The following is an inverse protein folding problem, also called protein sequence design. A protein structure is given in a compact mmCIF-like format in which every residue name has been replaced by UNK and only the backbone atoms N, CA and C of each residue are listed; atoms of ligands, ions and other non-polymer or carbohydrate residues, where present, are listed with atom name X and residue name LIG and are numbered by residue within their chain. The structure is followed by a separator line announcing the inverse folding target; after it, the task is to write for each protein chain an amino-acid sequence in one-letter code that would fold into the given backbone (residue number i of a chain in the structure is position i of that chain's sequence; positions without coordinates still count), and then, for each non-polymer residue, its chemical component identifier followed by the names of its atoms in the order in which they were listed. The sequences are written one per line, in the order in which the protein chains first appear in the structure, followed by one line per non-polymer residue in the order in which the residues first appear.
data_IF_428791052796
#
_entry.id   IF_428791052796
#
_cell.length_a   1.000
_cell.length_b   1.000
_cell.length_c   1.000
_cell.angle_alpha   90.00
_cell.angle_beta   90.00
_cell.angle_gamma   90.00
#
_symmetry.space_group_name_H-M   'P 1'
#
loop_
_entity.id
_entity.type
_entity.pdbx_description
1 polymer ?
#
# COMPACT_ATOMS: atom_id res chain seq x y z
N UNK A 1 -19.40 2.93 6.34
CA UNK A 1 -18.34 3.95 7.07
C UNK A 1 -17.40 3.39 6.86
N UNK A 2 -16.38 4.46 6.50
CA UNK A 2 -15.12 4.21 6.07
C UNK A 2 -14.34 3.05 6.45
N UNK A 3 -13.46 2.10 6.03
CA UNK A 3 -13.14 1.09 6.86
C UNK A 3 -11.58 1.26 7.24
N UNK A 4 -11.06 0.79 8.57
CA UNK A 4 -10.02 1.35 8.83
C UNK A 4 -9.03 0.07 8.49
N UNK A 5 -7.92 0.21 8.15
CA UNK A 5 -6.83 -0.81 8.07
C UNK A 5 -5.59 -0.91 7.96
N UNK A 6 -4.13 -1.80 8.27
CA UNK A 6 -3.45 -1.81 8.50
C UNK A 6 -2.82 -2.58 7.98
N UNK A 7 -1.03 -2.73 7.57
CA UNK A 7 -0.61 -3.62 7.42
C UNK A 7 -0.26 -4.64 8.48
N UNK A 8 -0.31 -6.13 8.00
CA UNK A 8 -0.31 -7.13 9.45
C UNK A 8 1.43 -7.12 9.65
N UNK A 9 2.31 -6.91 8.55
CA UNK A 9 3.82 -6.77 9.16
C UNK A 9 3.56 -5.50 10.80
N UNK A 10 2.80 -4.40 10.31
CA UNK A 10 2.85 -3.80 11.61
C UNK A 10 2.14 -4.38 12.66
N UNK A 11 0.91 -5.16 12.74
CA UNK A 11 0.72 -5.91 13.59
C UNK A 11 1.57 -7.13 14.06
N UNK A 12 2.76 -7.88 13.23
CA UNK A 12 3.33 -8.40 13.60
C UNK A 12 4.41 -7.66 14.25
N UNK A 13 5.52 -6.98 13.67
CA UNK A 13 6.14 -5.36 14.89
C UNK A 13 5.35 -5.11 15.98
N UNK A 14 4.34 -5.03 16.58
CA UNK A 14 3.47 -5.18 17.94
C UNK A 14 3.62 -6.26 18.35
N UNK A 15 3.44 -7.04 18.30
CA UNK A 15 3.73 -8.32 18.98
C UNK A 15 4.61 -8.70 19.15
N UNK A 16 5.96 -8.35 18.36
CA UNK A 16 7.40 -8.57 18.92
C UNK A 16 8.03 -7.49 19.61
N UNK A 17 6.99 -6.59 19.60
CA UNK A 17 7.57 -5.24 20.16
C UNK A 17 6.92 -5.23 21.77
N UNK A 18 5.62 -6.24 22.22
CA UNK A 18 5.25 -6.13 23.15
C UNK A 18 4.88 -7.59 23.88
N UNK A 19 5.66 -8.21 22.93
CA UNK A 19 5.96 -9.75 23.61
C UNK A 19 4.76 -10.42 23.73
N UNK A 20 3.86 -10.62 22.62
CA UNK A 20 2.06 -10.99 22.47
C UNK A 20 2.66 -11.94 21.21
N UNK A 21 1.85 -13.09 21.18
CA UNK A 21 1.08 -14.16 20.28
C UNK A 21 0.57 -13.45 19.33
N UNK A 22 0.67 -13.19 17.82
CA UNK A 22 -0.09 -12.70 16.48
C UNK A 22 -1.46 -12.83 17.01
N UNK A 23 -2.35 -13.75 17.14
CA UNK A 23 -3.11 -13.92 17.30
C UNK A 23 -4.13 -12.34 18.66
N UNK A 24 -3.08 -12.42 19.57
CA UNK A 24 -3.41 -11.73 20.65
C UNK A 24 -2.97 -9.88 20.04
N UNK A 25 -2.15 -9.89 19.31
CA UNK A 25 -1.78 -8.85 18.63
C UNK A 25 -3.10 -8.36 17.50
N UNK A 26 -3.02 -9.20 16.95
CA UNK A 26 -4.61 -9.19 16.00
C UNK A 26 -5.94 -8.50 16.56
N UNK A 27 -6.01 -8.96 17.66
CA UNK A 27 -7.15 -8.99 18.33
C UNK A 27 -7.18 -7.38 19.32
N UNK A 28 -5.95 -7.27 19.24
CA UNK A 28 -5.75 -5.57 19.93
C UNK A 28 -5.95 -4.94 18.66
N UNK A 29 -5.12 -4.84 17.62
CA UNK A 29 -5.52 -3.93 16.67
C UNK A 29 -7.15 -3.77 16.55
N UNK A 30 -7.90 -4.84 16.02
CA UNK A 30 -9.10 -5.17 16.44
C UNK A 30 -10.07 -4.53 17.31
N UNK A 31 -9.50 -4.11 18.65
CA UNK A 31 -10.15 -3.44 19.79
C UNK A 31 -9.94 -1.87 19.52
N UNK A 32 -8.59 -1.57 18.61
CA UNK A 32 -8.33 -0.41 18.79
C UNK A 32 -9.02 0.21 17.28
N UNK A 33 -9.73 -0.22 16.49
CA UNK A 33 -10.77 0.11 15.65
C UNK A 33 -10.13 -0.36 14.12
N UNK A 34 -9.15 -1.41 14.39
CA UNK A 34 -8.99 -2.18 12.95
C UNK A 34 -9.95 -3.11 12.58
N UNK A 35 -10.47 -3.03 11.30
CA UNK A 35 -11.48 -4.10 10.60
C UNK A 35 -10.48 -5.11 9.88
N UNK A 36 -9.97 -4.53 9.07
CA UNK A 36 -9.01 -5.03 8.02
C UNK A 36 -7.53 -5.08 8.20
N UNK A 37 -7.03 -5.81 6.95
CA UNK A 37 -5.72 -6.12 7.14
C UNK A 37 -5.16 -5.77 5.80
N UNK A 38 -3.68 -5.35 5.54
CA UNK A 38 -3.10 -5.71 4.13
C UNK A 38 -1.76 -6.93 4.51
N UNK A 39 -2.25 -8.19 3.58
CA UNK A 39 -0.70 -8.50 4.24
C UNK A 39 -0.13 -9.17 2.72
N UNK A 40 1.05 -9.45 2.64
CA UNK A 40 1.89 -8.83 1.64
C UNK A 40 2.12 -10.89 0.84
N UNK A 41 2.48 -10.57 -0.46
CA UNK A 41 2.26 -11.86 -0.86
C UNK A 41 3.25 -12.85 -0.47
N UNK A 42 4.40 -12.20 0.56
CA UNK A 42 5.32 -12.92 1.01
C UNK A 42 5.17 -13.56 2.52
N UNK A 43 3.82 -12.91 2.94
CA UNK A 43 2.92 -13.41 3.98
C UNK A 43 2.10 -14.46 4.00
N UNK A 44 1.15 -14.62 2.51
CA UNK A 44 -0.15 -14.99 2.35
C UNK A 44 0.51 -16.63 1.45
N UNK A 45 1.22 -16.59 0.68
CA UNK A 45 1.36 -17.26 -0.37
C UNK A 45 1.85 -18.86 0.37
N UNK A 46 1.44 -19.62 0.23
CA UNK A 46 1.35 -21.14 1.03
C UNK A 46 1.47 -21.13 2.48
N UNK A 47 1.09 -20.03 3.22
CA UNK A 47 0.21 -20.09 4.76
C UNK A 47 -1.09 -19.40 4.66
N UNK A 48 -1.96 -19.74 3.35
CA UNK A 48 -2.98 -19.48 3.14
C UNK A 48 -4.27 -19.59 4.61
N UNK A 49 -4.27 -21.14 5.09
CA UNK A 49 -4.86 -21.41 5.53
C UNK A 49 -4.31 -21.09 7.82
N UNK A 50 -3.18 -20.67 7.74
CA UNK A 50 -3.01 -20.40 9.17
C UNK A 50 -3.23 -18.65 9.11
N UNK A 51 -2.67 -18.07 8.28
CA UNK A 51 -3.44 -16.54 8.05
C UNK A 51 -5.00 -16.45 8.13
N UNK A 52 -5.71 -17.28 7.38
CA UNK A 52 -7.16 -17.07 7.60
C UNK A 52 -7.83 -17.39 8.54
N UNK A 53 -7.31 -18.55 9.42
CA UNK A 53 -7.36 -18.79 10.92
C UNK A 53 -6.80 -17.66 11.94
N UNK A 54 -5.60 -16.86 11.81
CA UNK A 54 -5.29 -16.12 12.48
C UNK A 54 -6.32 -14.77 12.21
N UNK A 55 -7.08 -14.18 10.97
CA UNK A 55 -7.64 -13.65 10.98
C UNK A 55 -9.03 -13.62 11.82
N UNK A 56 -9.82 -14.69 11.65
CA UNK A 56 -10.89 -15.29 11.50
C UNK A 56 -10.96 -15.30 13.24
N UNK A 57 -9.90 -15.64 14.19
CA UNK A 57 -9.82 -15.63 15.27
C UNK A 57 -9.73 -14.22 15.87
N UNK A 58 -9.31 -13.15 15.48
CA UNK A 58 -9.33 -11.63 15.54
C UNK A 58 -10.72 -10.83 14.94
N UNK A 59 -11.52 -11.35 14.31
CA UNK A 59 -12.42 -10.80 13.41
C UNK A 59 -12.11 -9.46 12.66
N UNK A 60 -10.83 -10.05 11.65
CA UNK A 60 -10.58 -8.77 10.43
C UNK A 60 -10.86 -9.83 9.37
N UNK A 61 -10.74 -8.97 8.55
CA UNK A 61 -11.07 -9.11 7.35
C UNK A 61 -9.33 -8.92 6.51
N UNK A 62 -9.22 -9.27 5.37
CA UNK A 62 -7.94 -8.74 4.22
C UNK A 62 -8.49 -8.27 3.22
N UNK A 63 -7.86 -7.00 3.62
CA UNK A 63 -8.22 -5.75 2.37
C UNK A 63 -7.52 -6.40 0.80
N UNK A 64 -6.42 -6.11 0.85
CA UNK A 64 -5.05 -6.30 -0.08
C UNK A 64 -3.92 -6.92 0.14
N UNK A 65 -3.84 -7.60 -1.09
CA UNK A 65 -2.30 -8.63 -0.92
C UNK A 65 -1.38 -7.84 -1.65
N UNK A 66 -0.60 -7.18 -0.86
CA UNK A 66 0.48 -5.73 -1.64
C UNK A 66 1.75 -7.26 -2.13
N UNK A 67 2.15 -7.13 -3.64
CA UNK A 67 2.35 -8.07 -4.85
C UNK A 67 3.38 -7.23 -5.66
N UNK A 68 4.55 -7.94 -5.46
CA UNK A 68 5.80 -7.53 -6.02
C UNK A 68 6.26 -8.44 -7.58
N UNK A 69 6.42 -8.02 -9.13
CA UNK A 69 6.63 -8.27 -10.02
C UNK A 69 7.70 -7.52 -10.22
N UNK A 70 8.07 -8.66 -11.27
CA UNK A 70 9.24 -8.16 -12.44
C UNK A 70 8.62 -8.43 -13.58
N UNK A 71 7.84 -7.60 -14.03
CA UNK A 71 7.67 -7.55 -15.72
C UNK A 71 8.40 -6.81 -16.42
N UNK A 72 9.39 -6.13 -15.99
CA UNK A 72 10.10 -5.24 -17.11
C UNK A 72 11.25 -6.53 -17.64
N UNK A 73 11.01 -7.45 -16.97
CA UNK A 73 12.62 -8.86 -17.56
C UNK A 73 11.66 -10.12 -17.59
N UNK A 74 10.71 -10.04 -16.84
CA UNK A 74 9.91 -11.09 -16.61
C UNK A 74 8.59 -10.96 -17.29
N UNK A 75 8.10 -11.46 -18.58
CA UNK A 75 6.35 -11.14 -18.58
C UNK A 75 5.45 -12.40 -19.08
N UNK A 76 6.12 -13.54 -18.37
CA UNK A 76 4.79 -14.71 -18.12
C UNK A 76 4.35 -14.35 -16.97
N UNK A 77 2.97 -13.49 -16.69
CA UNK A 77 2.31 -13.08 -15.87
C UNK A 77 1.59 -14.09 -15.25
N UNK A 78 1.18 -14.87 -16.33
CA UNK A 78 0.47 -16.77 -15.11
C UNK A 78 1.24 -17.40 -14.06
N UNK A 79 2.82 -17.54 -14.90
CA UNK A 79 3.40 -18.00 -13.77
C UNK A 79 3.85 -17.25 -12.43
N UNK A 80 3.85 -15.64 -12.51
CA UNK A 80 4.07 -14.99 -11.09
C UNK A 80 2.66 -14.69 -10.40
N UNK A 81 1.51 -14.83 -11.16
CA UNK A 81 0.12 -14.46 -10.85
C UNK A 81 -0.47 -15.40 -9.88
N UNK A 82 -0.50 -16.59 -10.77
CA UNK A 82 -1.49 -17.49 -10.42
C UNK A 82 -1.73 -18.02 -8.63
N UNK A 83 -0.42 -18.11 -8.09
CA UNK A 83 -0.23 -18.23 -6.98
C UNK A 83 -1.05 -16.96 -5.61
N UNK A 84 -0.66 -15.91 -6.39
CA UNK A 84 -1.14 -14.75 -5.43
C UNK A 84 -3.09 -14.38 -5.79
N UNK A 85 -3.62 -15.11 -7.15
CA UNK A 85 -4.58 -14.95 -7.33
C UNK A 85 -5.48 -16.18 -6.83
N UNK A 86 -4.78 -17.41 -6.62
CA UNK A 86 -5.52 -18.45 -6.12
C UNK A 86 -5.20 -18.32 -4.13
N UNK A 87 -4.30 -17.49 -4.03
CA UNK A 87 -4.50 -17.05 -2.04
C UNK A 87 -5.34 -15.98 -1.81
N UNK A 88 -5.61 -14.84 -3.07
CA UNK A 88 -6.41 -14.04 -2.68
C UNK A 88 -7.88 -14.42 -2.94
N UNK A 89 -8.26 -15.35 -3.76
CA UNK A 89 -9.46 -15.51 -3.66
C UNK A 89 -9.82 -16.95 -2.79
N UNK A 90 -8.81 -17.68 -2.21
CA UNK A 90 -9.03 -18.67 -0.69
C UNK A 90 -9.36 -17.28 0.39
N UNK A 91 -8.56 -16.50 0.78
CA UNK A 91 -8.45 -15.50 1.83
C UNK A 91 -9.93 -14.40 1.55
N UNK A 92 -10.54 -14.45 0.52
CA UNK A 92 -11.48 -13.35 0.32
C UNK A 92 -11.19 -12.27 0.24
N UNK A 93 -9.68 -11.75 -0.31
CA UNK A 93 -8.89 -10.15 -0.52
C UNK A 93 -9.80 -9.66 -1.85
N UNK A 94 -10.11 -9.21 -1.79
CA UNK A 94 -10.89 -8.48 -2.83
C UNK A 94 -9.91 -7.40 -3.87
N UNK A 95 -8.65 -7.24 -3.35
CA UNK A 95 -7.54 -6.47 -4.23
C UNK A 95 -6.15 -7.05 -4.33
N UNK A 96 -5.53 -6.72 -5.60
CA UNK A 96 -3.73 -7.33 -5.41
C UNK A 96 -3.66 -5.44 -5.34
N UNK A 97 -2.51 -5.38 -4.47
CA UNK A 97 -2.36 -4.24 -5.29
C UNK A 97 -0.35 -4.42 -5.87
N UNK A 98 -0.11 -3.66 -6.94
CA UNK A 98 0.16 -4.47 -7.83
C UNK A 98 1.92 -3.12 -7.85
N UNK A 99 3.07 -3.81 -7.43
CA UNK A 99 4.04 -3.18 -7.86
C UNK A 99 4.52 -4.11 -9.32
N UNK A 100 4.81 -3.37 -10.23
CA UNK A 100 5.08 -3.77 -11.54
C UNK A 100 6.76 -3.89 -11.95
N UNK A 101 7.70 -3.79 -11.01
CA UNK A 101 9.13 -4.55 -11.24
C UNK A 101 9.76 -2.67 -10.95
N UNK A 102 10.85 -3.20 -11.13
CA UNK A 102 12.24 -2.06 -11.45
C UNK A 102 13.41 -1.79 -12.63
N UNK A 103 13.90 -1.31 -12.54
CA UNK A 103 14.85 -0.49 -13.63
C UNK A 103 16.16 -1.32 -12.82
N UNK A 104 17.00 -1.17 -13.71
CA UNK A 104 18.25 -1.70 -13.37
C UNK A 104 19.15 0.07 -13.04
N UNK A 105 19.89 -0.60 -12.57
CA UNK A 105 20.91 1.02 -11.86
C UNK A 105 22.25 1.36 -13.52
N UNK A 106 22.15 0.27 -14.06
CA UNK A 106 22.46 0.88 -15.71
C UNK A 106 21.71 0.98 -16.58
N UNK A 107 20.45 0.92 -16.46
CA UNK A 107 19.77 0.94 -17.88
C UNK A 107 19.13 2.45 -18.43
N UNK A 108 19.66 2.49 -19.92
CA UNK A 108 19.41 3.31 -20.44
C UNK A 108 18.33 3.91 -19.94
N UNK A 109 17.90 5.33 -20.60
CA UNK A 109 16.69 5.84 -20.82
C UNK A 109 15.48 5.02 -21.92
N UNK A 110 16.13 4.27 -22.74
CA UNK A 110 15.72 3.78 -24.07
C UNK A 110 15.22 2.30 -23.52
N UNK A 111 16.19 1.84 -22.86
CA UNK A 111 15.54 0.27 -22.12
C UNK A 111 14.57 0.26 -20.76
N UNK A 112 14.36 1.73 -20.15
CA UNK A 112 13.39 2.09 -19.15
C UNK A 112 12.46 2.07 -20.28
N UNK A 113 12.47 2.84 -20.76
CA UNK A 113 10.69 2.81 -21.46
C UNK A 113 10.28 1.75 -22.26
N UNK A 114 11.32 0.70 -22.59
CA UNK A 114 10.82 -0.49 -23.11
C UNK A 114 10.18 -1.23 -22.08
N UNK A 115 11.01 -1.41 -20.89
CA UNK A 115 10.66 -1.83 -19.72
C UNK A 115 8.94 -1.61 -19.01
N UNK A 116 9.00 -0.36 -18.82
CA UNK A 116 7.56 0.66 -18.57
C UNK A 116 6.59 0.06 -19.38
N UNK A 117 6.68 -0.33 -20.75
CA UNK A 117 5.52 -0.77 -21.66
C UNK A 117 5.57 -2.01 -21.34
N UNK A 118 6.39 -2.86 -21.45
CA UNK A 118 6.16 -4.25 -20.96
C UNK A 118 5.26 -4.40 -19.20
N UNK A 119 5.95 -3.62 -18.58
CA UNK A 119 5.43 -3.79 -17.67
C UNK A 119 3.85 -3.27 -17.77
N UNK A 120 3.20 -2.26 -18.22
CA UNK A 120 2.18 -2.23 -18.54
C UNK A 120 1.33 -3.37 -19.30
N UNK A 121 1.88 -3.61 -20.78
CA UNK A 121 1.62 -4.65 -21.21
C UNK A 121 1.01 -5.81 -20.40
N UNK A 122 2.07 -6.15 -19.40
CA UNK A 122 1.59 -7.23 -18.44
C UNK A 122 1.03 -7.12 -17.04
N UNK A 123 0.58 -5.82 -16.80
CA UNK A 123 0.09 -5.38 -15.73
C UNK A 123 -2.13 -5.23 -16.21
N UNK A 124 -1.91 -5.19 -17.57
CA UNK A 124 -2.97 -4.66 -18.26
C UNK A 124 -3.54 -6.89 -18.79
N UNK A 125 -2.41 -7.65 -18.85
CA UNK A 125 -3.00 -8.52 -19.18
C UNK A 125 -3.15 -9.74 -17.38
N UNK A 126 -2.69 -9.01 -16.52
CA UNK A 126 -2.80 -9.71 -15.06
C UNK A 126 -4.42 -8.94 -14.78
N UNK A 127 -4.73 -7.72 -14.95
CA UNK A 127 -6.51 -7.43 -14.25
C UNK A 127 -7.38 -8.21 -15.34
N UNK A 128 -7.15 -8.63 -16.71
CA UNK A 128 -8.07 -9.59 -16.93
C UNK A 128 -7.93 -10.74 -16.95
N UNK A 129 -6.85 -11.48 -16.39
CA UNK A 129 -6.75 -12.73 -15.38
C UNK A 129 -7.54 -12.79 -14.15
N UNK A 130 -6.74 -11.52 -13.29
CA UNK A 130 -7.51 -11.38 -12.14
C UNK A 130 -9.19 -11.67 -12.02
N UNK A 131 -9.83 -11.03 -13.06
CA UNK A 131 -11.52 -11.30 -13.20
C UNK A 131 -11.88 -12.47 -13.05
N UNK A 132 -11.15 -13.38 -13.62
CA UNK A 132 -11.56 -15.03 -13.41
C UNK A 132 -11.36 -15.34 -11.71
N UNK A 133 -10.99 -15.09 -11.12
CA UNK A 133 -10.64 -14.84 -9.45
C UNK A 133 -11.59 -14.22 -8.59
N UNK A 134 -12.07 -13.14 -9.13
CA UNK A 134 -13.08 -12.02 -8.64
C UNK A 134 -12.31 -10.69 -8.01
N UNK A 135 -10.89 -11.21 -8.42
CA UNK A 135 -9.91 -9.89 -7.84
C UNK A 135 -9.97 -8.70 -8.66
N UNK A 136 -10.09 -7.84 -7.88
CA UNK A 136 -9.44 -6.26 -8.46
C UNK A 136 -7.90 -5.67 -8.48
N UNK A 137 -7.35 -5.12 -9.45
CA UNK A 137 -6.04 -4.33 -9.30
C UNK A 137 -6.22 -2.81 -8.74
N UNK A 138 -4.97 -2.70 -8.13
CA UNK A 138 -4.88 -1.42 -7.21
C UNK A 138 -3.34 -1.30 -7.54
N UNK A 139 -2.75 0.13 -8.03
CA UNK A 139 -1.33 0.66 -8.28
C UNK A 139 -0.85 1.52 -7.44
N UNK A 140 0.06 1.48 -6.20
CA UNK A 140 0.52 2.37 -5.52
C UNK A 140 1.22 3.50 -6.23
N UNK A 141 1.83 4.67 -5.94
CA UNK A 141 3.64 5.12 -6.04
C UNK A 141 4.13 4.50 -5.07
N UNK A 142 5.68 4.56 -5.40
CA UNK A 142 6.65 3.78 -4.92
C UNK A 142 7.86 4.49 -4.74
N UNK A 143 8.02 4.33 -3.55
CA UNK A 143 9.44 5.83 -3.10
C UNK A 143 10.73 4.67 -3.13
N UNK A 144 10.63 4.52 -4.76
CA UNK A 144 12.40 4.21 -5.33
C UNK A 144 13.01 4.65 -6.77
N UNK A 145 14.14 5.13 -6.92
CA UNK A 145 14.43 6.13 -7.55
C UNK A 145 14.70 5.07 -9.06
N UNK A 146 14.89 3.62 -8.60
CA UNK A 146 14.45 2.68 -9.71
C UNK A 146 12.93 2.27 -10.27
N UNK A 147 12.00 2.51 -9.33
CA UNK A 147 10.44 2.68 -9.66
C UNK A 147 10.62 3.33 -11.05
N UNK A 148 9.34 2.55 -11.97
CA UNK A 148 8.73 3.49 -13.05
C UNK A 148 7.42 4.34 -12.55
N UNK A 149 6.99 3.99 -11.02
CA UNK A 149 5.66 4.99 -10.61
C UNK A 149 6.06 5.58 -9.23
N UNK A 150 7.47 5.84 -9.25
CA UNK A 150 7.81 7.18 -8.55
C UNK A 150 7.08 7.86 -8.20
N UNK A 151 6.40 8.72 -9.38
CA UNK A 151 5.69 10.21 -9.21
C UNK A 151 4.16 9.74 -9.54
N UNK A 152 3.64 11.29 -9.27
CA UNK A 152 1.66 10.59 -9.46
C UNK A 152 1.90 10.12 -11.68
N UNK A 153 3.11 11.37 -11.67
CA UNK A 153 2.64 10.80 -13.38
C UNK A 153 3.35 9.48 -14.29
N UNK A 154 3.75 8.64 -13.28
CA UNK A 154 4.41 7.64 -13.63
C UNK A 154 3.21 6.85 -13.39
N UNK A 155 2.21 6.63 -12.12
CA UNK A 155 0.87 6.10 -11.44
C UNK A 155 0.08 6.32 -13.28
N UNK A 156 -0.33 7.68 -13.15
CA UNK A 156 -0.70 8.21 -14.00
C UNK A 156 -0.82 7.22 -15.34
N UNK A 157 0.43 6.81 -16.05
CA UNK A 157 0.48 6.41 -17.27
C UNK A 157 0.29 4.62 -17.30
N UNK A 158 0.44 4.59 -16.16
CA UNK A 158 -0.21 3.06 -15.95
C UNK A 158 -1.86 2.76 -15.96
N UNK A 159 -2.57 3.70 -15.06
CA UNK A 159 -4.06 3.98 -15.28
C UNK A 159 -4.63 3.95 -16.64
N UNK A 160 -3.83 5.00 -17.16
CA UNK A 160 -4.35 5.06 -18.48
C UNK A 160 -4.18 4.34 -19.62
N UNK A 161 -3.08 3.60 -19.35
CA UNK A 161 -3.20 2.38 -20.19
C UNK A 161 -3.82 0.95 -19.87
N UNK A 162 -4.40 0.65 -18.98
CA UNK A 162 -5.43 0.00 -18.15
C UNK A 162 -6.38 0.11 -17.24
N UNK A 163 -7.56 0.45 -18.12
CA UNK A 163 -8.75 0.66 -17.44
C UNK A 163 -9.51 0.01 -16.05
N UNK A 164 -8.88 -1.55 -16.35
CA UNK A 164 -9.45 -1.64 -15.25
C UNK A 164 -8.33 -1.75 -14.06
N UNK A 165 -7.26 -0.73 -14.05
CA UNK A 165 -6.43 -0.65 -12.73
C UNK A 165 -7.30 0.58 -12.27
N UNK A 166 -6.73 0.36 -10.91
CA UNK A 166 -7.22 1.66 -9.35
C UNK A 166 -6.12 1.83 -9.29
N UNK A 167 -6.27 3.16 -8.71
CA UNK A 167 -5.07 3.72 -7.52
C UNK A 167 -5.42 3.15 -5.99
N UNK A 168 -4.07 2.88 -5.36
CA UNK A 168 -4.02 2.98 -4.07
C UNK A 168 -3.29 4.24 -4.08
N UNK A 169 -3.94 5.20 -3.35
CA UNK A 169 -3.28 6.45 -3.08
C UNK A 169 -2.57 6.72 -1.79
N UNK A 170 -1.32 6.30 -1.91
CA UNK A 170 -0.45 6.76 -0.81
C UNK A 170 0.34 8.01 -0.38
N UNK A 171 -0.37 8.93 0.87
CA UNK A 171 0.08 10.23 1.10
C UNK A 171 1.02 10.42 1.29
N UNK A 172 2.34 9.44 1.74
CA UNK A 172 3.49 9.54 1.93
C UNK A 172 4.74 9.42 0.81
N UNK A 173 4.54 8.43 -0.01
CA UNK A 173 5.75 8.41 -1.18
C UNK A 173 6.21 9.39 -1.98
N UNK A 174 4.81 10.19 -2.32
CA UNK A 174 5.06 11.61 -3.23
C UNK A 174 6.04 12.01 -2.78
N UNK A 175 6.42 12.38 -1.27
CA UNK A 175 7.34 13.27 -0.87
C UNK A 175 8.82 12.91 -1.47
N UNK A 176 9.13 11.26 -1.65
CA UNK A 176 10.24 10.74 -2.40
C UNK A 176 11.16 11.61 -3.11
N UNK A 177 9.88 11.64 -4.48
CA UNK A 177 9.89 12.35 -5.84
C UNK A 177 9.84 14.10 -5.64
N UNK A 178 9.93 14.47 -4.37
CA UNK A 178 9.71 15.77 -4.07
C UNK A 178 8.03 16.40 -4.77
N UNK A 179 7.29 15.97 -4.88
CA UNK A 179 6.00 16.41 -5.64
C UNK A 179 4.93 16.59 -3.95
N UNK A 180 4.01 17.06 -4.15
CA UNK A 180 2.78 17.93 -3.11
C UNK A 180 1.99 16.51 -3.37
N UNK A 181 1.48 16.33 -1.80
CA UNK A 181 0.56 15.11 -2.04
C UNK A 181 -1.05 15.16 -2.70
N UNK A 182 -1.38 16.68 -2.40
CA UNK A 182 -2.14 17.39 -2.85
C UNK A 182 -2.35 17.29 -4.40
N UNK A 183 -1.54 17.79 -4.78
CA UNK A 183 -1.44 17.91 -6.06
C UNK A 183 -1.52 16.23 -7.15
N UNK A 184 -0.37 15.48 -6.50
CA UNK A 184 -0.74 13.89 -7.29
C UNK A 184 -2.43 13.79 -6.42
N UNK A 185 -3.05 14.09 -5.45
CA UNK A 185 -4.91 13.68 -5.39
C UNK A 185 -5.14 14.44 -6.92
N UNK A 186 -5.26 15.59 -6.93
CA UNK A 186 -5.61 16.01 -8.59
C UNK A 186 -5.59 15.52 -9.01
N UNK A 187 -4.28 14.74 -9.71
CA UNK A 187 -4.00 14.11 -10.91
C UNK A 187 -4.34 12.66 -10.78
N UNK A 188 -4.77 12.04 -9.93
CA UNK A 188 -5.00 10.98 -9.72
C UNK A 188 -6.36 9.74 -9.13
N UNK A 189 -7.07 10.94 -8.57
CA UNK A 189 -8.54 11.38 -7.97
C UNK A 189 -9.58 10.18 -8.65
N UNK A 190 -9.68 10.25 -9.82
CA UNK A 190 -10.54 9.71 -10.71
C UNK A 190 -10.40 8.61 -10.77
N UNK A 191 -9.56 7.83 -10.08
CA UNK A 191 -9.07 6.51 -9.74
C UNK A 191 -9.23 5.86 -8.48
N UNK A 192 -9.14 6.64 -7.72
CA UNK A 192 -8.69 6.38 -6.42
C UNK A 192 -9.70 5.70 -5.74
N UNK A 193 -9.45 4.10 -5.58
CA UNK A 193 -10.62 3.11 -4.65
C UNK A 193 -9.88 2.42 -3.41
N UNK A 194 -8.69 2.96 -3.07
CA UNK A 194 -7.86 2.39 -2.25
C UNK A 194 -7.05 3.74 -1.32
N UNK A 195 -6.79 4.04 -0.26
CA UNK A 195 -5.79 4.53 0.51
C UNK A 195 -4.91 4.20 1.34
N UNK A 196 -3.62 4.71 1.39
CA UNK A 196 -2.37 4.25 2.40
C UNK A 196 -2.36 5.44 2.77
N UNK A 197 -2.91 5.64 4.44
CA UNK A 197 -2.39 7.21 4.89
C UNK A 197 -1.08 6.72 5.77
N UNK A 198 -0.45 7.24 5.46
CA UNK A 198 1.28 7.22 5.58
C UNK A 198 1.90 8.90 5.55
N UNK A 199 1.59 9.05 7.03
CA UNK A 199 2.70 10.36 7.04
C UNK A 199 4.25 10.10 7.38
N UNK A 200 4.99 10.89 7.57
CA UNK A 200 6.17 11.66 7.55
C UNK A 200 6.75 12.67 8.59
N UNK A 201 7.90 12.44 9.22
CA UNK A 201 8.75 13.45 9.96
C UNK A 201 10.02 14.14 9.67
N UNK A 202 10.14 14.63 9.49
CA UNK A 202 11.84 15.56 9.39
C UNK A 202 12.70 14.64 10.44
N UNK A 203 12.38 14.47 11.50
CA UNK A 203 13.23 14.19 12.91
C UNK A 203 13.09 12.63 13.03
N UNK A 204 13.77 12.24 13.58
CA UNK A 204 13.91 10.20 14.24
C UNK A 204 12.81 10.50 15.37
N UNK A 205 11.60 11.33 15.79
CA UNK A 205 10.83 11.39 16.63
C UNK A 205 9.85 9.84 17.20
N UNK A 206 9.52 9.37 16.15
CA UNK A 206 8.73 8.31 15.87
C UNK A 206 9.53 6.83 15.50
N UNK A 207 10.61 7.06 14.70
CA UNK A 207 11.33 5.76 14.79
C UNK A 207 12.85 6.23 14.02
N UNK A 208 13.69 5.12 14.10
CA UNK A 208 15.16 5.46 13.30
C UNK A 208 15.26 5.43 12.21
N UNK A 209 14.46 4.55 11.11
CA UNK A 209 14.28 4.31 10.06
C UNK A 209 13.99 5.45 9.31
N UNK A 210 15.00 5.75 8.49
CA UNK A 210 15.35 7.09 7.47
C UNK A 210 14.98 6.58 6.33
N UNK A 211 14.02 6.48 5.54
CA UNK A 211 14.54 7.30 3.72
C UNK A 211 14.84 8.12 3.45
N UNK A 212 15.81 8.31 2.26
CA UNK A 212 16.35 9.33 2.06
C UNK A 212 15.32 9.84 0.50
N UNK A 213 14.85 11.07 0.62
CA UNK A 213 14.14 11.90 -0.55
C UNK A 213 15.35 12.03 -1.95
N UNK A 214 14.67 11.99 -3.34
CA UNK A 214 15.32 12.14 -4.21
C UNK A 214 16.56 13.62 -4.13
N UNK A 215 16.43 14.51 -3.41
CA UNK A 215 17.19 15.28 -3.04
C UNK A 215 18.34 15.60 -1.88
N UNK A 216 17.90 14.08 -1.23
CA UNK A 216 18.46 13.85 0.12
C UNK A 216 17.95 14.14 1.47
N UNK A 217 16.60 14.61 1.43
CA UNK A 217 16.00 14.98 2.63
C UNK A 217 15.50 14.00 3.44
N UNK A 218 16.22 13.93 4.58
CA UNK A 218 15.52 12.26 5.39
C UNK A 218 13.85 12.76 5.64
N UNK A 219 13.31 11.32 5.32
CA UNK A 219 11.73 11.15 5.73
C UNK A 219 11.83 9.90 6.78
N UNK A 220 11.36 10.57 7.70
CA UNK A 220 11.13 9.26 9.13
C UNK A 220 9.75 8.66 8.97
N UNK A 221 9.23 7.92 9.92
CA UNK A 221 7.79 7.62 10.09
C UNK A 221 7.41 8.58 10.92
N UNK A 222 5.96 8.35 10.67
CA UNK A 222 5.04 9.34 11.86
C UNK A 222 3.99 8.30 12.04
N UNK A 223 3.54 8.55 13.35
CA UNK A 223 1.85 8.28 12.90
C UNK A 223 0.94 9.43 12.31
N UNK A 224 0.02 8.53 11.92
CA UNK A 224 -0.96 9.49 11.00
C UNK A 224 -1.28 10.75 11.61
N UNK A 225 -1.42 11.87 11.07
CA UNK A 225 -1.59 13.28 11.49
C UNK A 225 -0.40 14.00 12.05
N UNK A 226 0.03 13.34 12.50
CA UNK A 226 1.22 13.51 13.64
C UNK A 226 2.71 14.09 12.49
N UNK A 227 2.40 13.59 11.41
CA UNK A 227 3.82 15.11 10.63
C UNK A 227 3.81 15.84 10.08
N UNK A 228 4.12 15.72 8.93
CA UNK A 228 4.35 16.93 8.14
C UNK A 228 3.39 17.17 6.56
N UNK A 229 2.42 16.15 6.51
CA UNK A 229 1.62 15.87 5.19
C UNK A 229 0.42 16.81 5.61
N UNK A 230 -0.39 17.43 4.84
CA UNK A 230 -1.63 18.15 4.95
C UNK A 230 -2.85 16.88 5.10
N UNK A 231 -2.22 16.00 6.00
CA UNK A 231 -3.28 14.52 5.85
C UNK A 231 -5.08 15.16 6.08
N UNK A 232 -4.94 16.37 6.94
CA UNK A 232 -6.75 17.16 7.25
C UNK A 232 -7.00 17.34 5.84
N UNK A 233 -6.63 17.86 5.12
CA UNK A 233 -7.11 19.20 4.42
C UNK A 233 -7.10 17.67 2.97
N UNK A 234 -6.50 16.55 2.70
CA UNK A 234 -6.29 15.50 1.96
C UNK A 234 -7.99 14.70 2.02
N UNK A 235 -8.29 14.03 3.55
CA UNK A 235 -9.19 13.62 4.28
C UNK A 235 -10.64 14.28 4.04
N UNK A 236 -10.54 15.54 3.69
CA UNK A 236 -11.56 16.24 3.72
C UNK A 236 -12.12 16.45 2.33
N UNK A 237 -11.11 16.57 1.00
CA UNK A 237 -10.83 16.27 -0.19
C UNK A 237 -11.84 14.90 -1.04
N UNK A 238 -10.72 13.80 -0.01
CA UNK A 238 -11.49 12.47 -0.17
C UNK A 238 -13.41 12.25 -0.20
N UNK A 239 -13.64 13.14 1.30
CA UNK A 239 -14.81 12.97 1.66
C UNK A 239 -15.40 13.76 0.95
N UNK A 240 -15.20 14.83 0.24
CA UNK A 240 -15.74 15.47 -0.84
C UNK A 240 -16.09 14.99 -2.19
N UNK A 241 -14.81 14.39 -2.70
CA UNK A 241 -15.22 13.13 -3.58
C UNK A 241 -15.94 11.77 -3.76
N UNK A 242 -16.66 11.70 -2.09
CA UNK A 242 -17.30 10.61 -1.72
C UNK A 242 -16.65 9.48 -1.65
N UNK A 243 -15.37 9.36 -1.15
CA UNK A 243 -14.81 7.70 -1.12
C UNK A 243 -15.13 7.70 0.46
N UNK A 244 -15.39 6.36 -0.20
CA UNK A 244 -15.96 5.13 0.95
C UNK A 244 -15.32 3.90 0.94
N UNK A 245 -14.40 3.84 0.67
CA UNK A 245 -12.79 2.65 0.67
C UNK A 245 -12.31 2.46 1.71
N UNK A 246 -11.47 1.75 1.66
CA UNK A 246 -10.48 1.58 3.37
C UNK A 246 -9.80 2.28 3.13
N UNK A 247 -9.21 2.95 4.44
CA UNK A 247 -8.26 3.34 4.48
C UNK A 247 -6.90 2.94 5.38
N UNK A 248 -6.03 2.28 4.79
CA UNK A 248 -4.85 1.50 5.69
C UNK A 248 -3.79 2.48 6.15
N UNK A 249 -3.89 2.11 7.51
CA UNK A 249 -2.53 2.94 8.44
C UNK A 249 -1.25 2.79 8.01
N UNK A 250 -0.54 3.30 7.23
CA UNK A 250 1.03 3.16 7.34
C UNK A 250 2.37 3.43 8.25
N UNK A 251 3.27 2.96 8.81
CA UNK A 251 3.72 3.84 9.77
C UNK A 251 5.31 2.68 10.11
N UNK A 252 5.89 1.99 8.90
CA UNK A 252 6.82 1.11 8.81
C UNK A 252 8.28 1.98 9.37
N UNK A 253 8.41 1.03 10.26
CA UNK A 253 10.26 1.69 11.43
C UNK A 253 10.09 2.47 12.10
N UNK A 254 8.36 2.57 12.63
CA UNK A 254 8.41 2.82 13.97
C UNK A 254 8.96 2.34 15.15
N UNK A 255 8.94 2.99 15.89
CA UNK A 255 9.35 2.57 17.35
C UNK A 255 8.51 1.55 18.28
N UNK A 256 7.55 2.07 17.97
CA UNK A 256 6.23 1.27 19.02
C UNK A 256 4.87 1.41 17.94
N UNK A 257 4.84 0.19 17.35
CA UNK A 257 3.92 -0.19 16.50
C UNK A 257 2.51 0.10 16.61
N UNK A 258 2.30 0.05 18.52
CA UNK A 258 0.87 0.10 18.91
C UNK A 258 0.75 1.56 19.16
N UNK A 259 1.67 1.99 19.59
CA UNK A 259 1.02 3.81 19.62
C UNK A 259 1.13 4.16 18.92
N UNK A 260 1.96 4.19 17.47
CA UNK A 260 1.75 4.76 16.44
C UNK A 260 0.65 4.19 15.66
N UNK A 261 0.22 2.82 16.09
CA UNK A 261 -1.42 2.36 15.59
C UNK A 261 -2.57 3.19 16.27
N UNK A 262 -2.55 3.41 17.58
CA UNK A 262 -3.47 3.98 18.53
C UNK A 262 -3.40 5.26 18.02
N UNK A 263 -2.60 6.07 18.02
CA UNK A 263 -2.60 7.64 17.97
C UNK A 263 -3.32 7.85 16.55
N UNK A 264 -2.44 6.89 15.29
CA UNK A 264 -3.47 7.10 14.03
C UNK A 264 -5.14 6.60 13.93
N UNK A 265 -5.40 5.64 14.44
CA UNK A 265 -6.76 5.66 14.38
C UNK A 265 -7.47 6.27 15.30
N UNK A 266 -6.60 6.87 16.19
CA UNK A 266 -7.75 8.44 17.15
C UNK A 266 -7.66 9.21 15.99
N UNK A 267 -6.75 9.64 15.22
CA UNK A 267 -6.95 10.59 15.19
C UNK A 267 -7.32 10.61 13.22
N UNK A 268 -7.82 9.37 12.32
CA UNK A 268 -8.31 8.91 11.75
C UNK A 268 -9.99 9.13 11.80
N UNK A 269 -10.49 8.31 13.42
CA UNK A 269 -11.73 8.73 13.68
C UNK A 269 -12.46 10.31 13.96
N UNK A 270 -11.12 10.87 14.19
CA UNK A 270 -11.64 12.38 14.53
C UNK A 270 -12.02 13.21 13.30
N UNK A 271 -11.51 12.81 11.84
CA UNK A 271 -11.76 13.33 10.75
C UNK A 271 -12.77 12.51 9.63
N UNK A 272 -13.28 11.76 10.44
CA UNK A 272 -14.20 10.92 9.62
C UNK A 272 -15.77 11.04 10.21
#
# INVERSE_FOLDING_TARGET
MAKIATFYDHIRDMARQEHLFMVDALQRARELGVEAVEASANNVVGREDEIGQELAMADLEISTIPSYFDFGRDTDVKRQALPLLEAAQYLGAPKLLVIPGFFGEGDSPEERENQTQRMMDCVCQLADLALDYGVSLTMEDYDDALSPIATAAGVRRFLDACPQLSSTFDTGNFLFAGEQVLDAYHLLRDRVDHVHLKDRATAPDYGPLVKNALDGSPLYPAPVGSGILPLEELVAQLKADSYDGVYTLEFYGASSALECLWHSVEWLNSQL
#
